data_IF_200983283274
#
_entry.id   IF_200983283274
#
_cell.length_a   1.000
_cell.length_b   1.000
_cell.length_c   1.000
_cell.angle_alpha   90.00
_cell.angle_beta   90.00
_cell.angle_gamma   90.00
#
_symmetry.space_group_name_H-M   'P 1'
#
loop_
_entity.id
_entity.type
_entity.pdbx_description
1 polymer ?
#
# COMPACT_ATOMS: atom_id res chain seq x y z
N UNK A 1 4.77 14.43 1.41
CA UNK A 1 3.21 14.34 0.91
C UNK A 1 2.58 13.52 1.99
N UNK A 2 1.25 14.18 2.21
CA UNK A 2 0.50 13.34 2.97
C UNK A 2 0.30 11.72 3.18
N UNK A 3 0.45 11.36 1.95
CA UNK A 3 0.64 9.85 1.71
C UNK A 3 1.58 8.84 2.30
N UNK A 4 2.71 9.44 2.31
CA UNK A 4 4.07 8.90 2.67
C UNK A 4 3.61 9.42 4.10
N UNK A 5 3.51 10.63 4.71
CA UNK A 5 3.43 10.84 5.83
C UNK A 5 2.21 10.04 7.11
N UNK A 6 1.13 9.37 6.23
CA UNK A 6 0.69 8.53 6.61
C UNK A 6 0.50 6.98 6.37
N UNK A 7 1.71 6.91 5.48
CA UNK A 7 1.55 5.57 5.04
C UNK A 7 1.85 4.15 6.46
N UNK A 8 2.13 4.26 7.37
CA UNK A 8 1.89 3.37 8.82
C UNK A 8 0.24 3.35 8.86
N UNK A 9 -0.35 4.33 8.87
CA UNK A 9 -1.85 4.10 9.23
C UNK A 9 -2.68 3.68 8.02
N UNK A 10 -2.05 3.75 6.81
CA UNK A 10 -2.80 3.24 5.53
C UNK A 10 -2.39 1.78 5.14
N UNK A 11 -1.66 1.36 5.55
CA UNK A 11 -0.94 -0.27 5.68
C UNK A 11 -1.66 -0.60 6.84
N UNK A 12 -1.59 0.07 7.97
CA UNK A 12 -2.59 -0.99 9.29
C UNK A 12 -4.03 -0.77 8.81
N UNK A 13 -4.12 -0.10 8.70
CA UNK A 13 -5.97 -0.07 7.96
C UNK A 13 -6.28 -1.29 6.52
N UNK A 14 -5.31 -1.61 6.35
CA UNK A 14 -5.42 -2.11 5.10
C UNK A 14 -5.13 -3.88 5.52
N UNK A 15 -4.40 -3.62 6.38
CA UNK A 15 -3.97 -5.32 7.46
C UNK A 15 -5.61 -5.22 8.73
N UNK A 16 -6.05 -4.33 8.95
CA UNK A 16 -7.70 -4.71 9.79
C UNK A 16 -8.25 -4.97 8.71
N UNK A 17 -8.97 -3.90 8.03
CA UNK A 17 -10.46 -4.27 7.44
C UNK A 17 -10.20 -5.02 5.98
N UNK A 18 -9.10 -5.91 5.55
CA UNK A 18 -8.89 -7.37 4.56
C UNK A 18 -8.64 -7.97 5.20
N UNK A 19 -8.33 -8.09 6.59
CA UNK A 19 -8.24 -9.26 6.91
C UNK A 19 -7.10 -10.04 6.94
N UNK A 20 -6.03 -8.98 7.01
CA UNK A 20 -4.52 -9.70 6.79
C UNK A 20 -3.85 -10.87 7.78
N UNK A 21 -3.21 -11.31 7.36
CA UNK A 21 -2.66 -12.44 8.41
C UNK A 21 -1.57 -11.73 8.87
N UNK A 22 -0.92 -11.63 9.81
CA UNK A 22 0.70 -11.43 10.31
C UNK A 22 1.70 -11.85 9.05
N UNK A 23 1.77 -13.05 8.57
CA UNK A 23 2.67 -13.38 7.46
C UNK A 23 2.64 -12.83 6.29
N UNK A 24 1.07 -12.64 6.29
CA UNK A 24 1.01 -11.99 4.65
C UNK A 24 0.70 -10.58 4.76
N UNK A 25 0.84 -9.65 6.10
CA UNK A 25 1.12 -8.14 6.13
C UNK A 25 2.74 -8.07 6.12
N UNK A 26 3.72 -8.85 7.06
CA UNK A 26 4.83 -9.07 6.97
C UNK A 26 5.99 -9.12 5.62
N UNK A 27 4.74 -10.17 4.93
CA UNK A 27 5.43 -10.58 3.85
C UNK A 27 5.61 -9.44 2.36
N UNK A 28 4.35 -9.00 2.02
CA UNK A 28 3.82 -8.47 1.28
C UNK A 28 3.77 -6.85 1.15
N UNK A 29 3.17 -6.39 2.44
CA UNK A 29 3.20 -5.28 2.88
C UNK A 29 3.60 -4.24 3.55
N UNK A 30 4.43 -4.69 4.44
CA UNK A 30 5.41 -4.22 5.35
C UNK A 30 6.70 -4.04 4.49
N UNK A 31 7.00 -4.44 3.42
CA UNK A 31 8.29 -3.98 2.63
C UNK A 31 8.23 -2.49 1.98
N UNK A 32 6.88 -2.94 1.36
CA UNK A 32 6.26 -1.44 0.72
C UNK A 32 6.75 -0.02 0.89
N UNK A 33 7.38 0.76 0.35
CA UNK A 33 7.80 2.29 0.28
C UNK A 33 7.14 2.46 -0.60
N UNK A 34 6.87 3.82 0.00
CA UNK A 34 6.78 4.95 -0.75
C UNK A 34 7.66 5.79 -1.38
N UNK A 35 8.16 6.04 -2.98
CA UNK A 35 9.17 6.44 -3.64
C UNK A 35 9.06 8.23 -4.08
N UNK A 36 7.80 8.24 -4.60
CA UNK A 36 7.26 9.22 -4.87
C UNK A 36 5.66 8.97 -5.88
N UNK A 37 5.15 10.55 -5.79
CA UNK A 37 3.99 10.51 -6.40
C UNK A 37 4.22 11.41 -7.65
N UNK A 38 3.51 11.53 -8.56
CA UNK A 38 3.64 11.98 -9.66
C UNK A 38 2.57 12.37 -10.31
N UNK A 39 1.63 13.63 -10.31
CA UNK A 39 0.33 13.37 -10.77
C UNK A 39 -0.94 12.55 -10.33
N UNK A 40 -1.36 11.92 -10.50
CA UNK A 40 -2.02 10.74 -9.80
C UNK A 40 -1.37 9.39 -9.55
N UNK A 41 -0.13 9.11 -10.24
CA UNK A 41 0.41 8.03 -10.02
C UNK A 41 1.22 7.62 -8.43
N UNK A 42 1.14 6.65 -8.01
CA UNK A 42 2.14 6.49 -6.53
C UNK A 42 2.82 5.67 -7.06
N UNK A 43 4.08 5.75 -6.82
CA UNK A 43 5.46 5.15 -6.66
C UNK A 43 5.54 4.23 -5.84
N UNK A 44 6.06 2.83 -5.56
CA UNK A 44 6.37 1.94 -4.61
C UNK A 44 7.26 1.23 -4.85
N UNK A 45 8.25 1.32 -3.79
CA UNK A 45 9.17 0.11 -3.62
C UNK A 45 8.83 -1.06 -3.35
N UNK A 46 9.71 -2.46 -3.72
CA UNK A 46 9.42 -3.35 -3.25
C UNK A 46 10.89 -4.24 -3.03
N UNK A 47 10.76 -4.86 -2.02
CA UNK A 47 12.05 -5.78 -1.67
C UNK A 47 12.37 -7.06 -2.37
N UNK A 48 11.22 -7.17 -3.34
CA UNK A 48 11.69 -8.51 -4.55
C UNK A 48 10.60 -8.11 -5.85
N UNK A 49 11.48 -8.40 -6.57
CA UNK A 49 10.96 -7.72 -8.09
C UNK A 49 9.82 -9.23 -8.57
N UNK A 50 10.05 -10.34 -7.82
CA UNK A 50 9.12 -11.07 -8.01
C UNK A 50 7.59 -11.14 -7.42
N UNK A 51 7.44 -9.96 -6.67
CA UNK A 51 6.59 -10.13 -5.34
C UNK A 51 5.28 -9.00 -6.39
N UNK A 52 5.87 -8.41 -7.05
CA UNK A 52 5.53 -6.96 -8.16
C UNK A 52 3.57 -7.93 -8.81
N UNK A 53 3.97 -8.94 -9.38
CA UNK A 53 2.54 -9.40 -9.99
C UNK A 53 1.59 -9.16 -8.88
N UNK A 54 2.46 -10.25 -7.87
CA UNK A 54 1.56 -10.66 -6.76
C UNK A 54 0.85 -9.29 -5.53
N UNK A 55 1.50 -9.13 -5.61
CA UNK A 55 1.02 -7.61 -5.07
C UNK A 55 0.11 -6.73 -5.87
N UNK A 56 0.69 -6.64 -7.28
CA UNK A 56 -0.52 -5.67 -8.08
C UNK A 56 -2.13 -6.57 -8.23
N UNK A 57 -2.04 -7.84 -8.25
CA UNK A 57 -3.45 -8.52 -8.62
C UNK A 57 -4.05 -8.56 -7.08
N UNK A 58 -3.65 -8.66 -5.85
CA UNK A 58 -4.15 -9.19 -4.81
C UNK A 58 -4.43 -7.47 -3.83
N UNK A 59 -3.48 -6.51 -4.13
CA UNK A 59 -3.73 -5.48 -2.77
C UNK A 59 -3.54 -4.44 -3.47
N UNK A 60 -4.02 -4.02 -4.85
CA UNK A 60 -3.69 -2.63 -5.37
C UNK A 60 -4.88 -1.70 -5.45
N UNK A 61 -6.18 -2.30 -5.70
CA UNK A 61 -7.37 -2.13 -4.98
C UNK A 61 -7.75 -1.54 -3.95
N UNK A 62 -7.78 -2.84 -2.75
CA UNK A 62 -7.38 -2.50 -1.50
C UNK A 62 -6.69 -1.38 -0.84
N UNK A 63 -5.53 -1.20 -1.67
CA UNK A 63 -4.49 -0.58 -0.99
C UNK A 63 -5.05 1.25 -1.45
N UNK A 64 -5.46 1.37 -2.39
CA UNK A 64 -6.09 2.56 -3.20
C UNK A 64 -7.32 3.02 -2.74
N UNK A 65 -8.07 2.20 -2.11
CA UNK A 65 -9.30 2.43 -1.28
C UNK A 65 -8.56 2.75 0.15
N UNK A 66 -7.95 2.61 1.18
CA UNK A 66 -7.30 2.57 2.23
C UNK A 66 -6.24 4.05 2.16
N UNK A 67 -6.07 4.51 1.02
CA UNK A 67 -5.14 5.67 0.44
C UNK A 67 -6.16 6.98 0.53
N UNK A 68 -7.30 6.16 -0.24
CA UNK A 68 -8.55 7.56 -0.41
C UNK A 68 -9.04 7.87 1.18
N UNK A 69 -9.30 6.83 1.40
CA UNK A 69 -9.89 6.90 3.20
C UNK A 69 -9.18 7.59 3.82
N UNK A 70 -7.68 7.64 4.34
CA UNK A 70 -6.95 8.05 5.01
C UNK A 70 -6.89 8.93 4.81
N UNK A 71 -6.39 9.55 3.24
CA UNK A 71 -5.94 10.97 3.25
C UNK A 71 -6.64 11.85 1.94
N UNK A 72 -7.69 11.03 1.26
CA UNK A 72 -8.63 11.77 0.72
C UNK A 72 -8.04 11.83 -0.54
N UNK A 73 -7.28 10.96 -1.03
CA UNK A 73 -6.57 11.21 -2.15
C UNK A 73 -7.08 9.94 -2.71
N UNK A 74 -7.60 10.28 -4.29
CA UNK A 74 -8.09 9.35 -5.14
C UNK A 74 -7.16 9.06 -6.31
N UNK A 75 -6.38 7.72 -6.24
CA UNK A 75 -5.39 7.64 -7.45
C UNK A 75 -6.06 6.79 -8.67
#
# INVERSE_FOLDING_TARGET
DVIKEKWEEIIQKLKVEYFLSNISFETWIRPLEVYEIRGNTLYLTVNFKASIEHIQNKYLLPLKVCIAEVTGTCL
#
